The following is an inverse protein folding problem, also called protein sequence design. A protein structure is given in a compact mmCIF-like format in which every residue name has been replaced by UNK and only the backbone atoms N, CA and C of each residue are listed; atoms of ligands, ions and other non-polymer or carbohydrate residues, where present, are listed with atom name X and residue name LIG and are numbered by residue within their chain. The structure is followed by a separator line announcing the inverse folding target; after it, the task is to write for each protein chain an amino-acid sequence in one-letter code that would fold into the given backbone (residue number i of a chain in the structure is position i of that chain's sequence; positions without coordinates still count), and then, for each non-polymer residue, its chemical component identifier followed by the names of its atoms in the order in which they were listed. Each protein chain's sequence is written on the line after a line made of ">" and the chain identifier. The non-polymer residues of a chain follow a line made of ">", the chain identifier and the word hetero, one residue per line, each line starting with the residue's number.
data_IF_330699390609
#
_entry.id   IF_330699390609
#
_cell.length_a   1.000
_cell.length_b   1.000
_cell.length_c   1.000
_cell.angle_alpha   90.00
_cell.angle_beta   90.00
_cell.angle_gamma   90.00
#
_symmetry.space_group_name_H-M   'P 1'
#
loop_
_entity.id
_entity.type
_entity.pdbx_description
1 polymer ?
#
# COMPACT_ATOMS: atom_id res chain seq x y z
N UNK A 1 -4.56 7.52 -13.53
CA UNK A 1 -5.15 7.55 -11.97
C UNK A 1 -5.52 8.74 -11.84
N UNK A 2 -6.06 8.88 -10.58
CA UNK A 2 -7.08 10.55 -9.93
C UNK A 2 -5.73 10.85 -9.00
N UNK A 3 -5.64 12.05 -8.95
CA UNK A 3 -4.71 12.45 -7.87
C UNK A 3 -5.40 12.39 -6.66
N UNK A 4 -5.26 11.89 -5.62
CA UNK A 4 -5.45 11.48 -4.09
C UNK A 4 -6.60 10.19 -3.72
N UNK A 5 -6.28 8.95 -4.71
CA UNK A 5 -7.03 7.93 -4.04
C UNK A 5 -6.15 7.70 -3.01
N UNK A 6 -5.86 7.47 -2.17
CA UNK A 6 -5.34 7.14 -0.84
C UNK A 6 -6.09 8.06 0.29
N UNK A 7 -6.49 9.33 0.47
CA UNK A 7 -7.22 10.17 1.06
C UNK A 7 -8.56 10.32 1.12
N UNK A 8 -8.86 9.86 -0.32
CA UNK A 8 -10.55 9.41 -0.51
C UNK A 8 -10.86 8.39 0.16
N UNK A 9 -10.23 7.22 0.11
CA UNK A 9 -10.14 5.57 0.41
C UNK A 9 -10.25 5.60 1.81
N UNK A 10 -9.24 6.87 2.82
CA UNK A 10 -9.42 6.56 4.27
C UNK A 10 -10.69 7.34 5.23
N UNK A 11 -10.92 8.38 3.82
CA UNK A 11 -12.22 9.35 4.17
C UNK A 11 -13.14 8.63 3.90
N UNK A 12 -13.64 7.64 3.05
CA UNK A 12 -14.58 6.80 3.38
C UNK A 12 -14.80 5.77 4.19
N UNK A 13 -13.69 5.01 4.61
CA UNK A 13 -13.59 4.48 5.40
C UNK A 13 -13.61 5.35 7.14
N UNK A 14 -12.89 5.67 7.21
CA UNK A 14 -13.17 7.00 8.67
C UNK A 14 -14.91 7.35 9.00
N UNK A 15 -15.89 7.60 7.70
CA UNK A 15 -16.92 7.85 7.66
C UNK A 15 -17.70 6.68 8.01
N UNK A 16 -17.59 5.37 7.67
CA UNK A 16 -18.16 4.02 7.64
C UNK A 16 -18.36 3.62 8.86
N UNK A 17 -16.90 4.17 9.61
CA UNK A 17 -16.92 4.29 11.25
C UNK A 17 -17.60 4.80 12.13
N UNK A 18 -18.09 5.83 11.81
CA UNK A 18 -18.99 6.95 12.28
C UNK A 18 -17.35 8.20 12.94
N UNK A 19 -16.70 8.09 12.49
CA UNK A 19 -15.53 8.45 13.48
C UNK A 19 -15.51 10.05 12.21
N UNK A 20 -14.91 11.37 12.96
CA UNK A 20 -15.29 12.24 12.74
C UNK A 20 -13.62 12.62 12.29
N UNK A 21 -12.88 13.91 11.71
CA UNK A 21 -12.12 14.21 10.92
C UNK A 21 -10.92 14.64 12.34
N UNK A 22 -12.00 14.97 13.40
CA UNK A 22 -10.76 15.37 14.38
C UNK A 22 -10.09 14.01 15.33
N UNK A 23 -11.61 13.15 15.69
CA UNK A 23 -11.36 12.30 16.53
C UNK A 23 -10.60 11.14 15.88
N UNK A 24 -10.59 11.27 14.58
CA UNK A 24 -8.72 10.64 13.29
C UNK A 24 -8.14 11.33 13.72
N UNK A 25 -7.84 12.03 13.70
CA UNK A 25 -6.87 13.07 14.29
C UNK A 25 -6.33 13.25 15.38
N UNK A 26 -7.27 12.81 16.47
CA UNK A 26 -6.83 12.68 17.88
C UNK A 26 -6.70 10.82 17.69
N UNK A 27 -6.86 10.17 17.28
CA UNK A 27 -6.48 8.94 17.30
C UNK A 27 -5.53 8.38 17.11
N UNK A 28 -4.74 8.99 15.86
CA UNK A 28 -3.50 9.38 15.18
C UNK A 28 -2.50 10.07 16.06
N UNK A 29 -2.59 10.50 17.11
CA UNK A 29 -2.14 11.84 17.58
C UNK A 29 -1.21 13.17 16.70
N UNK A 30 -2.37 12.87 15.68
CA UNK A 30 -2.20 14.19 14.85
C UNK A 30 -2.83 15.68 14.69
N UNK A 31 -2.19 16.71 14.00
CA UNK A 31 -3.18 18.07 14.01
C UNK A 31 -4.28 18.04 13.11
N UNK A 32 -5.75 18.31 13.37
CA UNK A 32 -6.51 18.46 12.49
C UNK A 32 -6.62 18.92 11.01
N UNK A 33 -5.77 19.94 11.17
CA UNK A 33 -4.98 20.73 9.75
C UNK A 33 -4.24 19.54 9.29
N UNK A 34 -3.77 19.09 9.61
CA UNK A 34 -2.60 18.16 8.84
C UNK A 34 -3.50 17.30 7.94
N UNK A 35 -4.09 16.39 9.33
CA UNK A 35 -5.00 15.47 8.64
C UNK A 35 -5.79 15.27 7.42
N UNK A 36 -6.37 16.73 7.79
CA UNK A 36 -7.60 17.11 6.64
C UNK A 36 -6.89 17.30 5.08
N UNK A 37 -5.25 17.86 5.32
CA UNK A 37 -5.05 17.81 4.11
C UNK A 37 -4.31 16.48 3.47
N UNK A 38 -3.96 15.60 4.32
CA UNK A 38 -3.88 14.40 3.80
C UNK A 38 -5.08 13.87 3.00
N UNK A 39 -6.03 13.64 4.22
CA UNK A 39 -7.33 13.26 3.07
C UNK A 39 -7.91 13.80 2.00
N UNK A 40 -7.55 15.01 2.12
CA UNK A 40 -7.89 16.20 0.79
C UNK A 40 -6.65 15.86 -0.56
N UNK A 41 -5.32 14.98 -0.12
CA UNK A 41 -5.02 15.12 -1.35
C UNK A 41 -3.58 16.26 -1.26
N UNK A 42 -3.53 17.30 -0.40
CA UNK A 42 -2.53 18.14 -0.75
C UNK A 42 -1.08 17.83 -0.18
N UNK A 43 -1.61 16.96 1.01
CA UNK A 43 0.06 16.42 1.47
C UNK A 43 0.05 14.94 0.98
N UNK A 44 1.32 14.35 1.08
CA UNK A 44 1.48 13.06 0.75
C UNK A 44 0.89 12.43 1.92
N UNK A 45 0.56 10.89 1.33
CA UNK A 45 0.43 9.87 2.81
C UNK A 45 1.51 9.97 3.60
N UNK A 46 1.27 9.44 4.69
CA UNK A 46 1.68 9.42 5.89
C UNK A 46 2.42 8.25 5.83
N UNK A 47 3.56 7.93 6.65
CA UNK A 47 4.67 6.69 6.96
C UNK A 47 3.77 5.39 6.89
N UNK A 48 4.64 4.10 6.95
CA UNK A 48 4.05 3.30 6.79
C UNK A 48 3.66 2.55 8.31
N UNK A 49 4.14 3.73 9.13
CA UNK A 49 3.56 2.93 11.00
C UNK A 49 2.50 3.77 10.99
N UNK A 50 2.26 5.17 10.70
CA UNK A 50 0.92 5.45 10.75
C UNK A 50 -0.20 4.70 9.91
N UNK A 51 0.37 4.62 8.09
CA UNK A 51 -0.54 3.60 7.52
C UNK A 51 -1.29 2.13 8.47
N UNK A 52 -0.53 1.63 9.39
CA UNK A 52 -0.66 0.11 10.35
C UNK A 52 -1.51 0.69 11.00
N UNK A 53 -1.30 1.79 11.94
CA UNK A 53 -2.26 2.16 12.88
C UNK A 53 -3.19 2.64 12.38
N UNK A 54 -3.99 3.37 11.10
CA UNK A 54 -5.37 3.63 10.56
C UNK A 54 -6.01 2.22 10.23
N UNK A 55 -4.74 1.43 9.55
CA UNK A 55 -5.42 -0.06 9.79
C UNK A 55 -6.17 -0.69 10.88
N UNK A 56 -5.50 -0.73 11.89
CA UNK A 56 -6.12 -1.18 13.54
C UNK A 56 -7.17 -0.10 13.89
N UNK A 57 -6.87 1.07 13.27
CA UNK A 57 -8.22 2.07 14.13
C UNK A 57 -9.41 1.91 13.43
N UNK A 58 -9.57 1.40 11.95
CA UNK A 58 -10.83 1.23 11.17
C UNK A 58 -10.75 0.00 10.57
N UNK A 59 -9.90 -1.03 11.34
CA UNK A 59 -10.60 -2.45 11.14
C UNK A 59 -10.59 -3.31 10.11
N UNK A 60 -9.17 -2.50 9.20
CA UNK A 60 -9.51 -3.10 7.64
C UNK A 60 -8.89 -4.48 8.04
N UNK A 61 -8.82 -5.40 6.68
CA UNK A 61 -8.31 -6.74 6.39
C UNK A 61 -7.25 -6.56 5.97
N UNK A 62 -6.50 -7.77 6.02
CA UNK A 62 -5.11 -7.55 5.09
C UNK A 62 -5.02 -7.27 3.68
N UNK A 63 -6.27 -7.61 3.21
CA UNK A 63 -6.08 -7.15 1.62
C UNK A 63 -6.38 -5.86 1.07
N UNK A 64 -7.31 -5.27 1.97
CA UNK A 64 -6.87 -3.73 2.43
C UNK A 64 -6.16 -2.95 2.67
N UNK A 65 -5.51 -3.53 3.87
CA UNK A 65 -3.75 -3.29 3.96
C UNK A 65 -3.01 -2.77 2.89
N UNK A 66 -3.17 -3.97 2.26
CA UNK A 66 -2.34 -3.76 0.94
C UNK A 66 -2.89 -2.46 0.06
N UNK A 67 -3.86 -3.14 -0.52
CA UNK A 67 -4.84 -1.98 -1.30
C UNK A 67 -4.60 -0.13 -0.19
N UNK A 68 -4.44 -0.59 0.74
CA UNK A 68 -4.17 1.03 1.29
C UNK A 68 -2.83 1.16 1.14
N UNK A 69 -1.67 0.44 1.28
CA UNK A 69 -0.05 0.67 0.90
C UNK A 69 0.04 0.85 -0.68
N UNK A 70 -0.35 0.18 -1.37
CA UNK A 70 -0.26 0.86 -2.65
C UNK A 70 -1.03 1.92 -3.41
N UNK A 71 -2.19 2.19 -3.16
CA UNK A 71 -2.81 3.93 -2.87
C UNK A 71 -1.82 4.82 -2.02
N UNK A 72 -1.39 4.58 -1.15
CA UNK A 72 -0.24 5.54 -0.40
C UNK A 72 1.12 5.71 -1.02
N UNK A 73 1.40 4.27 -1.80
CA UNK A 73 3.23 4.58 -2.41
C UNK A 73 2.63 5.18 -3.83
N UNK A 74 1.31 4.78 -4.88
CA UNK A 74 1.28 6.05 -6.19
C UNK A 74 0.96 6.69 -5.42
N UNK A 75 0.13 7.23 -4.62
CA UNK A 75 0.91 8.97 -4.46
C UNK A 75 1.70 9.43 -4.10
N UNK A 76 2.58 8.68 -4.26
CA UNK A 76 3.91 9.53 -4.02
C UNK A 76 4.91 9.09 -4.95
N UNK A 77 4.62 8.56 -6.01
CA UNK A 77 5.59 7.64 -6.98
C UNK A 77 6.27 7.28 -6.32
N UNK A 78 6.08 6.07 -5.73
CA UNK A 78 6.97 5.26 -5.14
C UNK A 78 6.89 4.09 -5.00
N UNK A 79 7.24 2.76 -5.07
CA UNK A 79 7.03 1.26 -4.94
C UNK A 79 6.60 1.17 -3.44
N UNK A 80 5.29 -0.03 -3.43
CA UNK A 80 4.88 -0.24 -2.37
C UNK A 80 5.61 -0.25 -0.89
N UNK A 81 5.43 0.60 -0.42
CA UNK A 81 6.35 1.68 1.04
C UNK A 81 6.95 0.09 1.91
N UNK A 82 6.50 -0.73 1.76
CA UNK A 82 6.85 -1.79 2.91
C UNK A 82 7.50 -3.16 2.15
N UNK A 83 7.45 -3.13 0.64
CA UNK A 83 8.60 -4.09 -0.27
C UNK A 83 10.00 -3.62 0.32
N UNK A 84 10.58 -2.14 0.60
CA UNK A 84 11.67 -1.95 0.17
C UNK A 84 12.58 -2.58 1.30
N UNK A 85 12.56 -2.70 2.34
CA UNK A 85 12.87 -3.45 3.22
C UNK A 85 13.47 -4.85 3.03
N UNK A 86 12.11 -5.59 2.67
CA UNK A 86 12.21 -7.13 2.12
C UNK A 86 12.95 -7.32 1.10
N UNK A 87 12.77 -6.84 0.17
CA UNK A 87 13.70 -6.60 -0.51
C UNK A 87 15.16 -6.33 -0.49
N UNK A 88 15.46 -5.79 0.05
CA UNK A 88 17.18 -5.50 0.82
C UNK A 88 17.67 -6.28 1.68
N UNK A 89 16.38 -7.14 2.81
CA UNK A 89 16.75 -8.13 3.43
C UNK A 89 16.94 -9.78 2.72
N UNK A 90 16.24 -9.91 1.48
CA UNK A 90 15.97 -11.27 1.31
C UNK A 90 16.56 -11.19 -0.37
N UNK A 91 18.09 -11.79 -0.24
CA UNK A 91 18.56 -12.16 -1.87
C UNK A 91 18.07 -12.81 -3.11
N UNK A 92 17.29 -13.84 -2.40
CA UNK A 92 16.06 -14.62 -3.29
C UNK A 92 15.35 -13.35 -3.76
N UNK A 93 14.89 -12.74 -2.85
CA UNK A 93 13.93 -11.88 -3.75
C UNK A 93 14.84 -11.05 -4.94
N UNK A 94 15.86 -10.04 -4.68
CA UNK A 94 16.29 -8.95 -5.72
C UNK A 94 16.40 -10.04 -6.75
N UNK A 95 17.12 -11.43 -6.50
CA UNK A 95 17.85 -12.54 -7.76
C UNK A 95 16.78 -12.42 -8.67
N UNK A 96 15.26 -13.17 -8.04
CA UNK A 96 13.76 -13.40 -8.39
C UNK A 96 13.65 -11.90 -8.98
N UNK A 97 13.28 -10.81 -8.75
CA UNK A 97 12.73 -9.58 -9.18
C UNK A 97 13.80 -9.61 -10.57
N UNK A 98 15.16 -9.46 -10.46
CA UNK A 98 16.16 -9.26 -11.65
C UNK A 98 15.48 -10.50 -12.38
N UNK A 99 15.58 -11.36 -12.44
CA UNK A 99 15.25 -12.65 -13.49
C UNK A 99 13.78 -12.71 -13.96
N UNK A 100 12.85 -11.96 -13.12
CA UNK A 100 11.69 -11.32 -13.96
C UNK A 100 12.26 -10.53 -15.01
N UNK A 101 12.49 -9.31 -14.35
CA UNK A 101 12.82 -8.28 -15.43
C UNK A 101 13.49 -8.41 -16.54
N UNK A 102 14.25 -9.77 -16.52
CA UNK A 102 15.44 -9.84 -17.93
C UNK A 102 14.20 -10.69 -18.90
N UNK A 103 13.51 -11.41 -18.32
CA UNK A 103 12.36 -12.36 -19.12
C UNK A 103 11.87 -11.46 -19.27
N UNK A 104 10.56 -10.49 -18.78
CA UNK A 104 9.68 -9.57 -19.58
C UNK A 104 10.50 -8.55 -20.77
N UNK A 105 11.51 -8.36 -20.50
CA UNK A 105 12.49 -7.33 -21.84
C UNK A 105 12.82 -8.63 -22.88
N UNK A 106 13.01 -9.65 -22.79
CA UNK A 106 13.00 -10.61 -23.78
C UNK A 106 11.92 -11.55 -24.10
N UNK A 107 10.78 -11.75 -23.32
CA UNK A 107 9.78 -12.73 -23.68
C UNK A 107 8.68 -12.33 -23.77
N UNK A 108 8.40 -10.80 -23.42
CA UNK A 108 7.58 -10.08 -23.37
C UNK A 108 6.68 -9.96 -21.90
N UNK A 109 6.01 -9.57 -21.84
CA UNK A 109 4.82 -9.48 -20.59
C UNK A 109 4.02 -10.54 -19.91
N UNK A 110 3.48 -11.07 -21.04
CA UNK A 110 2.63 -11.93 -20.49
C UNK A 110 3.49 -13.57 -20.33
N UNK A 111 4.83 -13.74 -20.75
CA UNK A 111 5.31 -15.00 -20.48
C UNK A 111 6.14 -15.01 -18.84
N UNK A 112 6.18 -13.03 -18.66
CA UNK A 112 6.54 -13.28 -16.90
C UNK A 112 4.72 -13.80 -16.10
N UNK A 113 4.16 -12.55 -16.06
CA UNK A 113 2.57 -12.64 -15.80
C UNK A 113 2.49 -13.84 -15.39
N UNK A 114 2.41 -14.68 -16.19
CA UNK A 114 1.81 -16.37 -15.78
C UNK A 114 3.08 -16.98 -14.55
N UNK A 115 4.24 -16.50 -14.90
CA UNK A 115 4.86 -17.00 -14.29
C UNK A 115 4.91 -16.73 -12.61
N UNK A 116 4.61 -15.27 -12.36
CA UNK A 116 4.26 -14.72 -10.98
C UNK A 116 2.83 -15.59 -10.50
N UNK A 117 2.17 -15.27 -11.44
CA UNK A 117 0.76 -16.07 -11.23
C UNK A 117 1.23 -17.57 -10.27
N UNK A 118 1.44 -18.26 -11.02
CA UNK A 118 2.36 -19.62 -10.81
C UNK A 118 2.63 -19.93 -9.19
N UNK A 119 4.05 -18.68 -9.15
CA UNK A 119 4.41 -18.61 -7.81
C UNK A 119 3.38 -17.93 -6.82
N UNK A 120 2.68 -16.80 -6.84
CA UNK A 120 1.75 -16.61 -5.76
C UNK A 120 1.08 -17.58 -5.38
N UNK A 121 0.10 -18.29 -6.76
CA UNK A 121 -0.53 -19.51 -6.12
C UNK A 121 0.35 -20.61 -5.31
N UNK A 122 1.62 -21.21 -5.30
CA UNK A 122 2.04 -21.94 -4.72
C UNK A 122 2.53 -21.33 -3.20
N UNK A 123 2.96 -19.99 -3.12
CA UNK A 123 2.34 -19.11 -1.40
C UNK A 123 1.09 -19.61 -0.85
N UNK A 124 -0.33 -19.90 -1.50
CA UNK A 124 -1.43 -19.48 -1.29
C UNK A 124 -1.65 -20.96 -0.92
N UNK A 125 -1.07 -21.97 -1.61
CA UNK A 125 -1.47 -23.33 -1.35
C UNK A 125 -0.56 -24.10 -0.06
N UNK A 126 0.77 -23.54 0.37
CA UNK A 126 1.44 -23.54 1.46
C UNK A 126 0.47 -23.52 3.10
N UNK A 127 -0.74 -22.50 3.36
CA UNK A 127 -1.24 -22.05 4.44
C UNK A 127 -2.25 -23.31 4.85
#
# INVERSE_FOLDING_TARGET
>A
MSPNQFGEFIANKRKEKEISLRGMAELLDLSPAYWSDIEKGRRNPPNLIILQQLANILGLSNGELDEMVDMASDDRDEIPMDLPQYIKESDLARTALRKARKKSESDGSESTTKAWEDFIKALDEEQ
#
